data_IF_330502071150
#
_entry.id   IF_330502071150
#
_cell.length_a   1.000
_cell.length_b   1.000
_cell.length_c   1.000
_cell.angle_alpha   90.00
_cell.angle_beta   90.00
_cell.angle_gamma   90.00
#
_symmetry.space_group_name_H-M   'P 1'
#
loop_
_entity.id
_entity.type
_entity.pdbx_description
1 polymer ?
#
# COMPACT_ATOMS: atom_id res chain seq x y z
N UNK A 1 7.39 1.14 -22.89
CA UNK A 1 7.63 0.64 -21.45
C UNK A 1 6.72 0.99 -20.46
N UNK A 2 6.31 0.23 -20.06
CA UNK A 2 5.33 0.71 -18.73
C UNK A 2 5.78 0.97 -17.49
N UNK A 3 5.55 1.90 -16.81
CA UNK A 3 6.52 2.23 -15.65
C UNK A 3 6.20 1.51 -14.48
N UNK A 4 5.15 0.81 -14.20
CA UNK A 4 4.74 -0.14 -12.92
C UNK A 4 4.22 -1.16 -13.14
N UNK A 5 4.33 -2.03 -12.36
CA UNK A 5 4.52 -3.55 -11.71
C UNK A 5 2.36 -3.88 -11.71
N UNK A 6 2.10 -2.67 -11.08
CA UNK A 6 0.74 -2.69 -10.89
C UNK A 6 0.01 -1.69 -10.47
N UNK A 7 -0.95 -1.15 -10.79
CA UNK A 7 -2.05 -0.10 -10.25
C UNK A 7 -3.70 -0.15 -9.62
N UNK A 8 -3.12 0.34 -8.29
CA UNK A 8 -4.49 0.59 -7.95
C UNK A 8 -5.33 1.65 -7.59
N UNK A 9 -7.03 1.42 -7.67
CA UNK A 9 -7.16 3.01 -7.69
C UNK A 9 -8.15 2.76 -6.28
N UNK A 10 -8.44 3.18 -5.13
CA UNK A 10 -8.94 3.36 -4.04
C UNK A 10 -9.77 4.10 -3.95
N UNK A 11 -10.99 3.99 -3.62
CA UNK A 11 -12.69 4.65 -3.63
C UNK A 11 -13.24 4.47 -2.67
N UNK A 12 -14.25 5.18 -2.02
CA UNK A 12 -14.95 4.82 -1.00
C UNK A 12 -16.97 5.19 -1.78
N UNK A 13 -16.90 4.43 -2.87
CA UNK A 13 -18.31 4.15 -3.58
C UNK A 13 -18.34 2.58 -2.92
N UNK A 14 -19.60 2.55 -2.56
CA UNK A 14 -20.61 1.15 -2.22
C UNK A 14 -20.47 0.86 -3.63
N UNK A 15 -19.96 -0.52 -3.62
CA UNK A 15 -20.38 -1.63 -4.61
C UNK A 15 -21.24 -2.35 -4.37
N UNK A 16 -22.60 -2.95 -5.39
CA UNK A 16 -23.42 -3.87 -5.08
C UNK A 16 -22.85 -5.23 -4.19
N UNK A 17 -23.57 -6.03 -4.20
CA UNK A 17 -23.71 -7.21 -3.64
C UNK A 17 -22.23 -7.51 -2.55
N UNK A 18 -22.15 -6.11 -1.71
CA UNK A 18 -21.08 -6.24 -0.70
C UNK A 18 -19.51 -6.54 -0.94
N UNK A 19 -19.32 -6.30 -2.64
CA UNK A 19 -18.24 -6.22 -3.22
C UNK A 19 -17.21 -4.95 -2.63
N UNK A 20 -16.01 -5.34 -1.92
CA UNK A 20 -15.00 -4.55 -1.57
C UNK A 20 -14.46 -3.72 -2.63
N UNK A 21 -13.94 -4.86 -3.50
CA UNK A 21 -12.60 -4.90 -4.82
C UNK A 21 -12.85 -5.06 -5.66
N UNK A 22 -12.04 -5.61 -6.29
CA UNK A 22 -11.67 -6.09 -7.93
C UNK A 22 -10.69 -6.21 -8.02
N UNK A 23 -9.78 -7.24 -8.60
CA UNK A 23 -8.42 -7.51 -9.36
C UNK A 23 -8.74 -8.53 -10.41
N UNK A 24 -8.12 -8.50 -11.11
CA UNK A 24 -7.62 -9.35 -12.43
C UNK A 24 -6.29 -10.40 -11.79
N UNK A 25 -7.15 -11.80 -11.67
CA UNK A 25 -6.01 -12.84 -11.46
C UNK A 25 -4.33 -12.81 -12.41
N UNK A 26 -3.40 -13.11 -12.12
CA UNK A 26 -2.40 -13.46 -12.87
C UNK A 26 -2.60 -14.76 -13.42
N UNK A 27 -2.02 -15.19 -14.29
CA UNK A 27 -1.86 -16.93 -15.02
C UNK A 27 -0.41 -16.69 -15.25
N UNK A 28 -0.01 -18.21 -14.76
CA UNK A 28 1.61 -18.21 -15.04
C UNK A 28 1.96 -18.42 -16.58
N UNK A 29 1.03 -18.36 -17.21
CA UNK A 29 0.94 -18.96 -18.92
C UNK A 29 1.62 -17.62 -19.33
N UNK A 30 2.83 -17.60 -20.06
CA UNK A 30 3.43 -16.32 -20.51
C UNK A 30 2.95 -15.12 -21.12
N UNK A 31 1.35 -15.45 -21.77
CA UNK A 31 0.46 -14.96 -22.66
C UNK A 31 -0.19 -14.48 -22.20
N UNK A 32 -0.73 -14.80 -20.78
CA UNK A 32 -1.80 -14.68 -20.50
C UNK A 32 -2.01 -13.19 -20.09
N UNK A 33 -2.99 -12.20 -19.94
CA UNK A 33 -3.27 -11.29 -19.48
C UNK A 33 -4.12 -11.12 -18.45
N UNK A 34 -3.73 -10.56 -17.61
CA UNK A 34 -4.32 -9.92 -16.45
C UNK A 34 -3.30 -9.90 -14.87
N UNK A 35 -3.76 -9.64 -13.79
CA UNK A 35 -2.49 -9.55 -12.50
C UNK A 35 -1.26 -8.66 -12.98
N UNK A 36 -0.08 -8.94 -12.45
CA UNK A 36 1.56 -8.15 -12.15
C UNK A 36 1.84 -8.17 -13.47
N UNK A 37 2.55 -7.14 -14.24
CA UNK A 37 3.61 -7.01 -15.05
C UNK A 37 2.50 -7.55 -17.08
N UNK A 38 1.24 -7.27 -16.64
CA UNK A 38 0.57 -7.20 -17.54
C UNK A 38 0.16 -6.13 -18.60
N UNK A 39 0.43 -6.39 -20.33
CA UNK A 39 0.42 -5.64 -21.03
C UNK A 39 -0.46 -4.89 -20.78
N UNK A 40 -0.83 -3.64 -21.15
CA UNK A 40 -2.45 -3.67 -21.93
C UNK A 40 -2.42 -3.77 -22.98
N UNK A 41 -4.13 -4.37 -22.48
CA UNK A 41 -4.84 -5.30 -23.89
C UNK A 41 -6.27 -4.59 -23.94
N UNK A 42 -6.80 -4.39 -25.33
CA UNK A 42 -8.27 -3.57 -25.49
C UNK A 42 -9.47 -4.49 -25.17
N UNK A 43 -8.98 -5.67 -24.00
CA UNK A 43 -10.69 -6.45 -23.98
C UNK A 43 -10.71 -6.75 -22.77
N UNK A 44 -11.74 -6.28 -22.46
CA UNK A 44 -12.71 -6.81 -20.83
C UNK A 44 -12.76 -8.25 -20.74
N UNK A 45 -11.89 -8.77 -19.84
CA UNK A 45 -12.13 -10.26 -19.30
C UNK A 45 -12.43 -10.30 -18.14
N UNK A 46 -13.54 -10.99 -17.63
CA UNK A 46 -13.73 -11.19 -16.62
C UNK A 46 -13.10 -12.48 -15.44
N UNK A 47 -12.87 -12.47 -14.75
CA UNK A 47 -11.73 -13.74 -13.49
C UNK A 47 -12.88 -14.05 -12.28
N UNK A 48 -13.54 -15.01 -11.89
CA UNK A 48 -13.56 -15.91 -11.20
C UNK A 48 -12.08 -16.84 -10.58
N UNK A 49 -11.98 -17.40 -9.48
CA UNK A 49 -11.17 -18.67 -9.25
C UNK A 49 -11.11 -18.69 -7.75
N UNK A 50 -12.37 -19.76 -7.17
CA UNK A 50 -12.38 -19.40 -6.02
C UNK A 50 -11.59 -20.91 -5.54
N UNK A 51 -11.03 -20.89 -4.49
CA UNK A 51 -10.32 -21.91 -3.55
C UNK A 51 -10.57 -22.04 -2.46
N UNK A 52 -11.32 -22.67 -1.71
CA UNK A 52 -11.47 -23.29 -0.66
C UNK A 52 -10.86 -23.74 0.46
N UNK A 53 -10.27 -23.95 1.45
CA UNK A 53 -9.61 -24.86 2.86
C UNK A 53 -10.33 -24.47 4.44
N UNK A 54 -10.02 -25.64 4.81
CA UNK A 54 -10.89 -25.75 5.91
C UNK A 54 -10.05 -26.03 7.55
N UNK A 55 -9.14 -25.44 8.36
CA UNK A 55 -9.03 -25.64 9.80
C UNK A 55 -8.87 -24.63 10.43
N UNK A 56 -8.72 -24.51 11.45
CA UNK A 56 -8.63 -24.14 13.05
C UNK A 56 -8.39 -23.02 13.36
N UNK A 57 -7.77 -21.86 12.67
CA UNK A 57 -6.88 -20.57 13.03
C UNK A 57 -7.54 -19.29 12.19
N UNK A 58 -8.65 -19.43 12.01
CA UNK A 58 -9.63 -18.54 10.97
C UNK A 58 -9.11 -18.78 9.55
N UNK A 59 -9.61 -17.42 8.57
CA UNK A 59 -9.69 -17.84 7.36
C UNK A 59 -8.45 -17.26 7.10
N UNK A 60 -7.64 -17.28 5.60
CA UNK A 60 -6.59 -17.11 5.15
C UNK A 60 -6.74 -15.51 3.72
N UNK A 61 -6.10 -14.95 3.74
CA UNK A 61 -6.09 -13.55 3.37
C UNK A 61 -6.93 -13.91 2.12
N UNK A 62 -6.82 -14.83 1.20
CA UNK A 62 -7.43 -14.98 0.13
C UNK A 62 -8.67 -16.01 0.12
N UNK A 63 -9.63 -15.98 1.63
CA UNK A 63 -10.74 -16.25 1.73
C UNK A 63 -11.82 -15.24 1.05
N UNK A 64 -12.23 -15.83 0.14
CA UNK A 64 -13.34 -15.06 -0.57
C UNK A 64 -14.69 -14.23 0.11
N UNK A 65 -14.73 -14.49 1.35
CA UNK A 65 -15.30 -13.33 1.95
C UNK A 65 -15.03 -12.50 3.05
N UNK A 66 -15.73 -11.40 3.35
CA UNK A 66 -14.88 -10.30 4.35
C UNK A 66 -14.72 -11.43 5.86
N UNK A 67 -13.38 -11.16 6.15
CA UNK A 67 -13.32 -11.91 7.39
C UNK A 67 -13.14 -10.83 8.60
N UNK A 68 -13.18 -10.50 10.13
CA UNK A 68 -12.62 -9.86 11.11
C UNK A 68 -11.71 -9.27 10.66
N UNK A 69 -10.49 -9.80 10.37
CA UNK A 69 -9.26 -9.47 10.66
C UNK A 69 -8.57 -9.76 11.96
N UNK A 70 -8.73 -10.28 13.15
CA UNK A 70 -8.51 -10.73 14.33
C UNK A 70 -7.60 -12.14 14.18
N UNK A 71 -8.32 -13.01 13.71
CA UNK A 71 -7.64 -14.28 13.61
C UNK A 71 -6.18 -14.27 13.13
N UNK A 72 -5.86 -15.29 13.59
CA UNK A 72 -4.04 -15.62 13.15
C UNK A 72 -3.94 -15.70 11.91
N UNK A 73 -5.09 -16.20 11.07
CA UNK A 73 -4.53 -16.53 9.59
C UNK A 73 -4.91 -15.17 8.63
N UNK A 74 -5.38 -14.21 9.27
CA UNK A 74 -6.19 -13.44 8.37
C UNK A 74 -4.89 -12.14 7.71
N UNK A 75 -3.63 -12.30 8.54
CA UNK A 75 -2.77 -11.89 7.75
C UNK A 75 -1.73 -13.28 6.77
N UNK A 76 -1.98 -14.03 6.75
CA UNK A 76 -0.80 -15.06 6.03
C UNK A 76 -2.01 -15.50 4.92
N UNK A 77 -0.93 -15.72 3.78
CA UNK A 77 -1.27 -16.80 2.51
C UNK A 77 -1.48 -18.26 3.44
N UNK A 78 -2.53 -18.47 2.42
CA UNK A 78 -2.71 -20.24 2.52
C UNK A 78 -1.28 -21.04 1.83
N UNK A 79 -1.37 -22.33 2.12
CA UNK A 79 -0.29 -22.81 1.23
C UNK A 79 -0.63 -23.02 -0.23
N UNK A 80 -1.96 -23.31 -0.31
CA UNK A 80 -2.63 -23.25 -1.67
C UNK A 80 -2.28 -21.76 -2.40
N UNK A 81 -2.20 -20.80 -2.07
CA UNK A 81 -2.26 -19.18 -2.52
C UNK A 81 -0.82 -19.44 -2.41
N UNK A 82 0.16 -19.60 -1.49
CA UNK A 82 1.69 -19.54 -1.96
C UNK A 82 2.25 -20.44 -2.93
N UNK A 83 1.67 -21.75 -3.65
CA UNK A 83 1.65 -22.49 -4.47
C UNK A 83 1.66 -21.45 -5.96
N UNK A 84 -0.12 -21.11 -6.07
CA UNK A 84 0.11 -20.56 -7.41
C UNK A 84 1.27 -19.41 -7.31
N UNK A 85 0.96 -18.30 -6.44
CA UNK A 85 1.85 -17.11 -6.17
C UNK A 85 3.35 -17.34 -6.75
N UNK A 86 3.60 -18.20 -6.35
CA UNK A 86 5.43 -19.36 -6.85
C UNK A 86 5.39 -19.19 -8.39
N UNK A 87 4.69 -20.36 -8.88
CA UNK A 87 4.02 -20.47 -10.23
C UNK A 87 3.98 -19.27 -11.09
N UNK A 88 2.99 -17.99 -10.55
CA UNK A 88 2.78 -16.82 -11.52
C UNK A 88 4.79 -15.58 -11.34
N UNK A 89 5.25 -15.82 -10.35
CA UNK A 89 6.01 -15.14 -9.76
C UNK A 89 7.29 -15.79 -10.90
N UNK A 90 7.46 -16.55 -11.04
CA UNK A 90 8.71 -17.59 -11.62
C UNK A 90 8.69 -17.67 -13.47
N UNK A 91 6.98 -16.80 -13.78
CA UNK A 91 7.19 -16.73 -15.07
C UNK A 91 7.11 -15.27 -15.52
N UNK A 92 6.39 -14.28 -14.67
CA UNK A 92 6.24 -13.16 -15.00
C UNK A 92 6.87 -12.03 -14.32
N UNK A 93 7.73 -12.37 -12.99
CA UNK A 93 8.62 -11.31 -12.65
C UNK A 93 9.30 -10.67 -13.07
N UNK A 94 9.82 -11.19 -13.97
CA UNK A 94 11.37 -10.87 -14.77
C UNK A 94 11.19 -9.75 -15.94
N UNK A 95 9.74 -9.10 -16.01
CA UNK A 95 9.49 -8.69 -17.07
C UNK A 95 8.84 -7.21 -16.58
N UNK A 96 8.99 -7.10 -15.47
CA UNK A 96 8.64 -5.68 -15.11
C UNK A 96 8.97 -5.30 -13.14
N UNK A 97 9.36 -6.54 -12.40
CA UNK A 97 9.96 -6.38 -11.27
C UNK A 97 11.65 -5.87 -11.32
N UNK A 98 11.69 -5.02 -10.26
CA UNK A 98 13.25 -4.53 -10.54
C UNK A 98 13.71 -4.83 -9.40
N UNK A 99 15.16 -5.47 -9.47
CA UNK A 99 15.65 -6.11 -7.96
C UNK A 99 15.39 -5.33 -7.29
N UNK A 100 15.16 -5.47 -5.68
CA UNK A 100 15.34 -5.00 -4.51
C UNK A 100 16.82 -4.76 -3.93
N UNK A 101 16.96 -3.48 -4.44
CA UNK A 101 18.36 -2.85 -4.02
C UNK A 101 17.85 -2.34 -3.07
N UNK A 102 17.85 -3.41 -1.72
CA UNK A 102 17.91 -2.33 -1.00
C UNK A 102 18.81 -1.36 -0.46
N UNK A 103 17.61 0.03 -0.38
CA UNK A 103 18.15 1.12 -0.86
C UNK A 103 18.20 2.05 -2.25
N UNK A 104 16.89 2.10 -2.47
CA UNK A 104 16.63 2.56 -3.69
C UNK A 104 15.51 3.68 -2.88
N UNK A 105 16.25 5.03 -2.03
CA UNK A 105 15.63 6.02 -1.60
C UNK A 105 14.42 6.33 -2.86
N UNK A 106 13.15 6.24 -2.83
CA UNK A 106 12.04 6.37 -3.65
C UNK A 106 11.10 7.79 -3.55
N UNK A 107 12.07 8.88 -3.34
CA UNK A 107 11.93 10.36 -3.00
C UNK A 107 10.22 10.93 -3.56
N UNK A 108 9.21 10.68 -3.04
CA UNK A 108 8.13 11.23 -3.53
C UNK A 108 6.90 10.29 -3.59
N UNK A 109 7.21 9.02 -2.48
CA UNK A 109 6.46 8.27 -2.07
C UNK A 109 5.57 8.20 -1.00
N UNK A 110 6.06 9.56 0.19
CA UNK A 110 5.45 9.71 1.39
C UNK A 110 5.79 8.35 2.70
N UNK A 111 6.88 7.73 2.11
CA UNK A 111 7.79 7.33 3.33
C UNK A 111 8.98 7.36 3.58
N UNK A 112 9.99 7.67 4.34
CA UNK A 112 11.17 8.22 4.81
C UNK A 112 12.10 6.78 4.35
N UNK A 113 12.90 6.56 3.15
CA UNK A 113 13.59 6.10 3.20
C UNK A 113 15.38 6.31 3.88
N UNK A 114 16.08 5.06 3.75
CA UNK A 114 17.31 5.35 3.90
C UNK A 114 17.78 6.44 3.31
N UNK A 115 18.19 8.01 3.97
CA UNK A 115 19.28 8.80 3.60
C UNK A 115 18.38 10.28 3.25
N UNK A 116 16.68 10.13 3.75
CA UNK A 116 15.60 10.93 3.18
C UNK A 116 15.89 12.13 4.72
N UNK A 117 15.63 12.97 4.81
CA UNK A 117 14.90 13.79 5.92
C UNK A 117 13.40 13.67 6.12
N UNK A 118 12.62 13.93 4.71
CA UNK A 118 11.48 13.86 4.83
C UNK A 118 10.86 13.36 3.53
N UNK A 119 9.93 12.75 3.39
CA UNK A 119 8.67 12.48 2.00
C UNK A 119 7.93 13.21 2.47
N UNK A 120 7.14 14.13 1.34
CA UNK A 120 5.72 14.35 1.43
C UNK A 120 5.28 13.87 0.27
N UNK A 121 5.28 13.38 -0.62
CA UNK A 121 4.82 12.52 -1.32
C UNK A 121 4.59 12.85 -2.74
N UNK A 122 3.75 12.97 -3.26
CA UNK A 122 3.63 13.80 -4.76
C UNK A 122 3.39 15.34 -4.63
N UNK A 123 3.16 15.46 -3.65
CA UNK A 123 2.41 16.92 -3.08
C UNK A 123 3.82 17.91 -3.01
N UNK A 124 4.59 16.95 -2.01
CA UNK A 124 5.90 17.53 -1.59
C UNK A 124 6.94 17.85 -3.29
N UNK A 125 6.69 17.06 -4.28
CA UNK A 125 7.08 17.04 -5.48
C UNK A 125 6.97 18.22 -6.40
N UNK A 126 5.22 18.61 -5.55
CA UNK A 126 4.69 19.52 -6.44
C UNK A 126 5.14 21.25 -6.20
N UNK A 127 6.01 21.56 -4.89
CA UNK A 127 6.26 22.74 -3.94
C UNK A 127 5.10 22.84 -3.84
N UNK A 128 4.14 22.01 -3.24
CA UNK A 128 2.65 22.48 -1.99
C UNK A 128 3.46 22.53 -0.75
N UNK A 129 4.34 22.36 -0.22
CA UNK A 129 4.61 22.13 1.37
C UNK A 129 5.78 23.14 1.34
N UNK A 130 5.86 23.57 2.67
CA UNK A 130 6.91 24.55 3.11
C UNK A 130 7.83 23.54 3.28
N UNK A 131 8.12 22.45 4.04
CA UNK A 131 8.89 22.12 5.19
C UNK A 131 10.00 20.95 4.52
N UNK A 132 9.78 20.48 3.32
CA UNK A 132 10.60 19.44 2.37
C UNK A 132 10.58 19.80 1.20
N UNK A 133 11.61 19.31 0.25
CA UNK A 133 12.72 20.12 -0.70
C UNK A 133 12.33 18.80 -1.60
N UNK A 134 12.23 18.97 -3.21
CA UNK A 134 11.33 17.45 -4.01
C UNK A 134 12.88 16.97 -3.95
N UNK A 135 13.82 16.90 -3.57
CA UNK A 135 14.81 16.02 -2.93
C UNK A 135 15.27 15.25 -1.61
N UNK A 136 13.51 15.15 -0.88
CA UNK A 136 13.38 14.64 0.20
C UNK A 136 14.74 15.30 1.81
N UNK A 137 14.91 16.36 1.25
CA UNK A 137 15.65 17.10 2.44
C UNK A 137 14.82 18.14 3.06
N UNK A 138 15.22 18.72 4.15
CA UNK A 138 14.50 19.29 5.44
C UNK A 138 14.25 20.57 4.56
N UNK A 139 13.33 21.61 4.59
CA UNK A 139 14.17 23.28 4.09
C UNK A 139 14.60 23.86 5.21
N UNK A 140 15.64 24.74 5.21
CA UNK A 140 16.27 25.73 6.07
C UNK A 140 16.31 25.44 7.46
N UNK A 141 15.75 25.61 8.18
CA UNK A 141 15.55 25.25 10.09
C UNK A 141 14.14 24.53 10.34
N UNK A 142 13.69 23.46 9.30
CA UNK A 142 12.92 22.92 9.52
C UNK A 142 13.15 21.43 10.22
N UNK A 143 12.46 21.05 11.21
CA UNK A 143 12.76 19.53 12.14
C UNK A 143 11.97 18.63 11.65
N UNK A 144 10.74 18.77 10.86
CA UNK A 144 9.83 17.74 10.85
C UNK A 144 9.23 18.18 9.69
N UNK A 145 8.27 17.49 8.61
CA UNK A 145 7.03 16.81 7.61
C UNK A 145 5.87 16.82 8.30
N UNK A 146 4.57 17.70 8.52
CA UNK A 146 3.81 16.90 8.54
C UNK A 146 2.76 15.70 8.16
N UNK A 147 3.47 15.41 6.86
CA UNK A 147 2.88 14.16 5.94
C UNK A 147 3.55 13.15 6.93
N UNK A 148 5.30 13.41 7.41
CA UNK A 148 5.41 12.00 8.18
C UNK A 148 5.75 12.21 9.73
N UNK A 149 5.09 13.17 10.15
CA UNK A 149 4.92 13.33 11.73
C UNK A 149 3.91 13.98 11.42
N UNK A 150 2.46 13.47 11.93
CA UNK A 150 1.37 13.88 12.90
C UNK A 150 1.76 15.37 13.99
N UNK A 151 2.73 15.28 14.60
CA UNK A 151 3.11 16.04 15.38
C UNK A 151 4.43 17.31 14.98
N UNK A 152 4.29 17.74 14.00
CA UNK A 152 4.89 18.54 13.24
C UNK A 152 3.68 19.61 12.92
N UNK A 153 4.04 21.09 13.40
CA UNK A 153 3.31 22.13 13.28
C UNK A 153 3.99 23.08 12.93
N UNK A 154 4.11 24.17 11.51
CA UNK A 154 4.78 24.94 10.88
C UNK A 154 6.10 24.63 11.02
N UNK A 155 6.80 23.16 10.27
CA UNK A 155 8.15 22.47 10.06
C UNK A 155 8.60 22.57 11.23
N UNK A 156 7.96 22.28 12.92
CA UNK A 156 8.56 22.26 13.89
C UNK A 156 7.82 21.38 14.73
N UNK A 157 8.53 20.56 15.32
CA UNK A 157 7.74 19.79 16.49
C UNK A 157 6.57 20.08 17.62
N UNK A 158 5.75 19.57 17.71
CA UNK A 158 4.71 20.55 18.12
C UNK A 158 4.81 20.36 19.68
N UNK A 159 4.67 21.55 20.62
CA UNK A 159 4.90 21.25 21.74
C UNK A 159 4.00 20.23 22.39
N UNK A 160 4.15 19.75 23.54
CA UNK A 160 4.12 18.82 24.32
C UNK A 160 2.52 19.21 24.75
N UNK A 161 1.63 18.11 24.77
CA UNK A 161 0.07 18.21 25.12
C UNK A 161 -0.38 18.89 23.38
N UNK A 162 -0.12 19.03 22.35
CA UNK A 162 -0.83 19.05 21.35
C UNK A 162 -1.93 17.98 20.92
N UNK A 163 -2.76 18.40 20.66
CA UNK A 163 -3.50 17.07 20.50
C UNK A 163 -3.29 17.50 18.81
N UNK A 164 -2.68 15.55 18.51
CA UNK A 164 -2.29 15.12 17.03
C UNK A 164 -3.28 14.24 16.48
N UNK A 165 -4.01 13.56 16.98
CA UNK A 165 -5.24 12.81 16.84
C UNK A 165 -6.40 12.96 17.54
N UNK A 166 -7.86 13.20 16.85
CA UNK A 166 -8.81 13.10 17.80
C UNK A 166 -9.75 11.88 18.29
N UNK A 167 -10.40 11.52 18.97
CA UNK A 167 -10.91 10.15 19.74
C UNK A 167 -11.99 9.98 18.65
N UNK A 168 -11.88 8.58 18.83
CA UNK A 168 -12.62 7.82 17.52
C UNK A 168 -13.64 7.05 18.46
N UNK A 169 -14.53 6.27 18.75
CA UNK A 169 -15.59 5.60 18.86
C UNK A 169 -15.72 4.43 18.46
N UNK A 170 -15.42 4.31 16.78
CA UNK A 170 -15.58 3.37 15.89
C UNK A 170 -14.18 2.47 16.06
N UNK A 171 -12.60 2.87 16.38
CA UNK A 171 -11.86 2.77 16.40
C UNK A 171 -11.19 2.33 17.82
N UNK A 172 -12.49 2.64 18.60
CA UNK A 172 -11.60 2.75 20.30
C UNK A 172 -10.27 3.25 20.43
N UNK A 173 -10.21 4.64 19.88
CA UNK A 173 -9.27 5.14 20.17
C UNK A 173 -9.27 6.65 20.87
N UNK A 174 -9.24 6.71 22.35
CA UNK A 174 -8.86 8.42 22.62
C UNK A 174 -8.19 9.06 21.87
N UNK A 175 -8.12 10.42 22.04
CA UNK A 175 -7.12 11.53 21.91
C UNK A 175 -6.02 11.69 22.04
N UNK A 176 -4.96 11.41 20.81
CA UNK A 176 -3.60 11.04 21.12
C UNK A 176 -3.09 12.72 21.09
N UNK A 177 -1.89 12.88 22.07
CA UNK A 177 -1.26 14.41 21.79
C UNK A 177 0.35 14.35 22.32
N UNK A 178 0.95 14.94 21.23
CA UNK A 178 2.23 15.12 21.37
C UNK A 178 3.24 15.07 22.94
N UNK A 179 4.11 14.50 22.50
CA UNK A 179 5.13 14.21 23.60
C UNK A 179 6.68 15.28 23.81
#
# INVERSE_FOLDING_TARGET
LEKHCLAHLFTHRRFADGVLGLAYIASPRKHALGGICSRRASRVRAMNTGFSSTINNGKYVMYPYAVSGYDENNEYFSPCSKRYISAVLSTRSSSCFKKFTTNVPMCGNGVIDKGEECDEGFVGLQGGSSCCTKNCTLVGDAQCSSVNFECCQDCKVAPYGTPCRGESQQTCREAAHCS
#
